data_IF_769204273875
#
_entry.id   IF_769204273875
#
_cell.length_a   1.000
_cell.length_b   1.000
_cell.length_c   1.000
_cell.angle_alpha   90.00
_cell.angle_beta   90.00
_cell.angle_gamma   90.00
#
_symmetry.space_group_name_H-M   'P 1'
#
loop_
_entity.id
_entity.type
_entity.pdbx_description
1 polymer ?
#
# COMPACT_ATOMS: atom_id res chain seq x y z
N UNK A 1 -37.95 -14.48 -35.21
CA UNK A 1 -36.39 -14.24 -35.14
C UNK A 1 -36.12 -14.56 -34.13
N UNK A 2 -36.48 -15.42 -33.01
CA UNK A 2 -35.96 -15.04 -31.28
C UNK A 2 -34.12 -15.19 -31.56
N UNK A 3 -33.52 -13.81 -30.99
CA UNK A 3 -32.64 -13.87 -30.41
C UNK A 3 -32.63 -14.39 -29.34
N UNK A 4 -32.61 -15.49 -28.69
CA UNK A 4 -32.09 -15.46 -27.04
C UNK A 4 -30.97 -16.20 -27.05
N UNK A 5 -29.29 -15.07 -27.42
CA UNK A 5 -28.58 -15.55 -26.67
C UNK A 5 -28.08 -16.41 -25.77
N UNK A 6 -27.18 -17.30 -25.60
CA UNK A 6 -26.88 -18.20 -23.94
C UNK A 6 -26.75 -16.95 -22.99
N UNK A 7 -27.50 -17.00 -21.72
CA UNK A 7 -27.45 -16.11 -20.85
C UNK A 7 -25.56 -16.03 -20.39
N UNK A 8 -25.42 -14.85 -20.17
CA UNK A 8 -23.69 -14.47 -19.95
C UNK A 8 -22.92 -15.38 -19.09
N UNK A 9 -22.35 -16.49 -19.88
CA UNK A 9 -21.42 -17.34 -18.63
C UNK A 9 -20.93 -16.45 -17.61
N UNK A 10 -21.68 -16.89 -16.16
CA UNK A 10 -20.84 -16.38 -15.07
C UNK A 10 -19.54 -16.41 -14.84
N UNK A 11 -18.56 -15.35 -14.73
CA UNK A 11 -17.19 -15.22 -14.32
C UNK A 11 -16.79 -16.52 -13.84
N UNK A 12 -15.66 -17.54 -13.90
CA UNK A 12 -15.38 -18.07 -13.88
C UNK A 12 -14.58 -17.64 -12.28
N UNK A 13 -15.26 -18.51 -11.44
CA UNK A 13 -14.60 -18.45 -9.87
C UNK A 13 -13.47 -18.46 -9.85
N UNK A 14 -12.43 -17.01 -9.47
CA UNK A 14 -11.21 -16.80 -9.32
C UNK A 14 -10.29 -18.08 -8.30
N UNK A 15 -9.63 -18.77 -9.12
CA UNK A 15 -9.32 -20.82 -8.57
C UNK A 15 -8.49 -19.98 -7.43
N UNK A 16 -8.22 -21.02 -6.76
CA UNK A 16 -7.51 -21.06 -4.96
C UNK A 16 -6.61 -20.62 -5.39
N UNK A 17 -5.28 -20.53 -5.87
CA UNK A 17 -4.56 -19.15 -6.08
C UNK A 17 -4.21 -18.27 -6.15
N UNK A 18 -5.32 -17.76 -7.05
CA UNK A 18 -5.68 -16.22 -6.54
C UNK A 18 -6.49 -15.82 -5.45
N UNK A 19 -7.11 -16.52 -4.51
CA UNK A 19 -7.58 -16.23 -3.42
C UNK A 19 -6.38 -16.31 -2.36
N UNK A 20 -4.91 -17.32 -2.44
CA UNK A 20 -4.09 -17.11 -1.79
C UNK A 20 -3.75 -15.91 -2.26
N UNK A 21 -3.29 -15.64 -3.17
CA UNK A 21 -2.42 -14.53 -3.55
C UNK A 21 -3.26 -13.16 -2.92
N UNK A 22 -4.38 -13.50 -3.29
CA UNK A 22 -5.32 -11.56 -2.41
C UNK A 22 -5.11 -11.82 -0.56
N UNK A 23 -5.16 -13.18 0.30
CA UNK A 23 -4.73 -13.17 1.62
C UNK A 23 -3.42 -12.59 1.86
N UNK A 24 -2.60 -13.47 1.13
CA UNK A 24 -1.00 -12.74 1.09
C UNK A 24 -0.54 -11.31 1.16
N UNK A 25 -1.59 -10.63 -0.06
CA UNK A 25 -1.12 -9.07 -0.18
C UNK A 25 -2.03 -8.40 0.93
N UNK A 26 -3.38 -9.00 1.46
CA UNK A 26 -3.58 -8.31 2.70
C UNK A 26 -2.58 -8.10 4.02
N UNK A 27 -2.60 -9.66 4.25
CA UNK A 27 -0.82 -9.83 5.25
C UNK A 27 0.07 -8.44 5.14
N UNK A 28 0.89 -8.50 3.90
CA UNK A 28 1.87 -8.17 3.54
C UNK A 28 1.54 -6.23 3.51
N UNK A 29 -0.15 -5.86 2.96
CA UNK A 29 0.06 -4.66 3.21
C UNK A 29 -0.36 -4.11 4.63
N UNK A 30 -0.65 -5.18 5.67
CA UNK A 30 -0.68 -4.75 6.87
C UNK A 30 0.54 -4.68 7.60
N UNK A 31 1.85 -5.78 7.15
CA UNK A 31 3.24 -5.71 7.58
C UNK A 31 3.88 -4.02 7.12
N UNK A 32 3.58 -3.95 5.84
CA UNK A 32 4.18 -2.66 5.63
C UNK A 32 3.60 -1.49 5.83
N UNK A 33 2.11 -1.47 5.87
CA UNK A 33 1.83 -0.19 6.60
C UNK A 33 2.01 -0.43 8.10
N UNK A 34 2.37 -0.56 8.88
CA UNK A 34 2.49 -0.82 10.60
C UNK A 34 4.28 -0.43 10.43
N UNK A 35 4.83 -0.86 9.43
CA UNK A 35 6.39 -0.45 9.88
C UNK A 35 6.81 0.89 9.08
N UNK A 36 5.80 1.29 8.13
CA UNK A 36 5.58 2.75 7.78
C UNK A 36 4.85 3.64 9.02
N UNK A 37 4.12 3.18 9.95
CA UNK A 37 3.39 3.78 10.77
C UNK A 37 4.49 4.04 11.85
N UNK A 38 5.20 2.97 12.41
CA UNK A 38 6.44 2.93 13.40
C UNK A 38 7.48 4.10 12.68
N UNK A 39 7.94 3.89 11.44
CA UNK A 39 9.08 5.19 10.88
C UNK A 39 8.23 6.95 11.24
N UNK A 40 7.17 6.96 10.92
CA UNK A 40 6.33 8.22 11.20
C UNK A 40 7.08 8.59 12.64
N UNK A 41 6.26 8.12 13.40
CA UNK A 41 6.61 7.82 14.94
C UNK A 41 7.89 7.82 15.61
N UNK A 42 8.61 6.91 14.89
CA UNK A 42 10.07 7.69 15.26
C UNK A 42 10.59 8.50 14.57
N UNK A 43 10.14 8.97 13.59
CA UNK A 43 10.77 10.45 12.76
C UNK A 43 10.17 11.38 13.63
N UNK A 44 8.86 11.47 14.03
CA UNK A 44 7.81 12.81 14.95
C UNK A 44 9.14 12.98 16.21
N UNK A 45 9.53 11.91 16.61
CA UNK A 45 10.37 12.02 18.27
C UNK A 45 11.65 12.14 18.35
N UNK A 46 12.44 12.55 17.49
CA UNK A 46 13.69 12.36 16.93
C UNK A 46 14.37 13.96 16.66
N UNK A 47 15.22 14.55 17.45
CA UNK A 47 15.65 16.25 17.41
C UNK A 47 16.80 15.90 16.34
N UNK A 48 18.06 15.16 16.13
CA UNK A 48 18.66 14.25 15.06
C UNK A 48 18.40 13.71 14.23
N UNK A 49 17.84 13.91 13.22
CA UNK A 49 17.44 12.39 12.41
C UNK A 49 18.06 12.06 11.90
N UNK A 50 18.96 12.78 11.04
CA UNK A 50 19.96 12.46 9.95
C UNK A 50 21.35 12.41 10.49
N UNK A 51 21.45 12.64 11.70
CA UNK A 51 22.95 12.56 12.05
C UNK A 51 24.02 13.65 11.64
N UNK A 52 24.76 14.42 12.93
CA UNK A 52 25.80 15.58 12.60
C UNK A 52 25.93 15.86 11.48
N UNK A 53 25.29 16.66 11.16
CA UNK A 53 25.36 17.85 10.14
C UNK A 53 25.53 17.97 8.60
N UNK A 54 25.75 16.51 7.72
CA UNK A 54 25.46 16.26 6.84
C UNK A 54 23.73 16.02 6.46
N UNK A 55 24.17 17.51 5.87
CA UNK A 55 22.37 17.74 4.95
C UNK A 55 22.44 16.27 3.73
N UNK A 56 21.15 15.11 4.37
CA UNK A 56 21.15 13.93 3.78
C UNK A 56 20.83 14.21 2.45
N UNK A 57 21.09 13.93 1.43
CA UNK A 57 20.44 13.83 0.30
C UNK A 57 19.86 12.33 -0.33
N UNK A 58 18.49 12.25 -0.33
CA UNK A 58 18.21 11.32 -0.91
C UNK A 58 19.30 10.43 -2.16
N UNK A 59 19.38 9.03 -2.05
CA UNK A 59 20.49 8.71 -2.79
C UNK A 59 19.44 8.73 -4.30
N UNK A 60 19.55 9.47 -5.03
CA UNK A 60 19.15 9.24 -6.30
C UNK A 60 18.81 8.28 -7.20
N UNK A 61 19.13 7.04 -6.78
CA UNK A 61 18.36 5.58 -7.20
C UNK A 61 17.38 5.40 -6.69
N UNK A 62 16.85 6.35 -5.32
CA UNK A 62 15.56 5.82 -5.68
C UNK A 62 14.51 6.20 -6.73
N UNK A 63 15.32 7.73 -7.50
CA UNK A 63 14.52 7.41 -8.52
C UNK A 63 13.94 6.32 -9.61
N UNK A 64 15.71 6.29 -9.73
CA UNK A 64 16.50 5.35 -10.70
C UNK A 64 14.96 3.80 -10.57
N UNK A 65 15.19 3.56 -9.17
CA UNK A 65 14.10 2.32 -8.74
C UNK A 65 13.14 2.54 -9.10
N UNK A 66 12.43 3.58 -8.89
CA UNK A 66 10.97 4.00 -8.64
C UNK A 66 10.63 4.12 -10.23
N UNK A 67 11.40 4.30 -11.26
CA UNK A 67 11.50 4.47 -12.70
C UNK A 67 11.26 2.54 -13.39
N UNK A 68 12.15 1.69 -12.71
CA UNK A 68 12.05 0.77 -12.69
C UNK A 68 10.99 -0.13 -12.57
N UNK A 69 10.57 0.28 -11.69
CA UNK A 69 9.28 -0.34 -10.62
C UNK A 69 8.06 0.09 -11.65
N UNK A 70 8.41 0.95 -11.98
CA UNK A 70 6.65 1.42 -13.21
C UNK A 70 6.64 0.93 -14.40
N UNK A 71 8.10 0.80 -15.04
CA UNK A 71 8.13 -0.30 -16.05
C UNK A 71 8.02 -1.50 -15.61
N UNK A 72 8.47 -2.41 -14.87
CA UNK A 72 8.45 -3.85 -14.37
C UNK A 72 7.00 -3.79 -14.53
N UNK A 73 5.86 -3.10 -13.78
CA UNK A 73 4.33 -3.09 -13.76
C UNK A 73 3.92 -3.10 -14.84
N UNK A 74 4.21 -2.03 -15.89
CA UNK A 74 4.04 -2.35 -17.07
C UNK A 74 4.14 -3.25 -17.79
N UNK A 75 5.29 -3.49 -18.20
CA UNK A 75 5.83 -5.10 -18.55
C UNK A 75 4.77 -6.32 -18.24
N UNK A 76 4.82 -6.17 -16.64
CA UNK A 76 3.90 -7.41 -16.47
C UNK A 76 2.26 -7.17 -16.63
N UNK A 77 1.31 -6.15 -17.10
CA UNK A 77 0.82 -5.93 -16.98
C UNK A 77 0.27 -6.34 -18.57
N UNK A 78 1.54 -5.88 -19.55
CA UNK A 78 1.60 -6.46 -20.90
C UNK A 78 2.06 -7.67 -20.77
N UNK A 79 2.11 -8.72 -20.15
CA UNK A 79 2.22 -10.03 -19.99
C UNK A 79 3.80 -10.32 -20.57
N UNK A 80 5.06 -9.31 -20.63
CA UNK A 80 6.23 -9.20 -21.25
C UNK A 80 6.85 -9.78 -20.28
N UNK A 81 6.77 -11.40 -20.08
CA UNK A 81 7.43 -12.16 -18.51
C UNK A 81 8.92 -11.67 -18.60
N UNK A 82 10.09 -11.94 -20.09
CA UNK A 82 11.42 -12.16 -20.29
C UNK A 82 11.70 -10.38 -19.80
N UNK A 83 10.80 -9.54 -20.17
CA UNK A 83 11.51 -8.20 -19.69
C UNK A 83 11.14 -7.71 -18.63
N UNK A 84 9.97 -8.13 -17.60
CA UNK A 84 9.32 -7.40 -15.86
C UNK A 84 10.33 -8.44 -15.56
N UNK A 85 11.09 -10.09 -15.93
CA UNK A 85 11.60 -10.40 -14.68
C UNK A 85 13.42 -9.85 -15.30
N UNK A 86 13.63 -9.35 -15.92
CA UNK A 86 15.20 -8.42 -16.13
C UNK A 86 14.85 -7.11 -15.76
N UNK A 87 13.76 -6.22 -15.82
CA UNK A 87 13.40 -5.26 -14.77
C UNK A 87 13.48 -5.63 -13.24
N UNK A 88 12.73 -6.87 -12.66
CA UNK A 88 13.20 -6.85 -11.35
C UNK A 88 14.36 -6.86 -10.82
N UNK A 89 15.16 -7.94 -11.72
CA UNK A 89 16.82 -8.39 -11.22
C UNK A 89 17.35 -7.10 -11.34
N UNK A 90 17.26 -6.33 -12.34
CA UNK A 90 17.34 -4.48 -12.69
C UNK A 90 17.45 -3.27 -11.16
N UNK A 91 16.39 -3.58 -10.37
CA UNK A 91 15.25 -2.87 -9.59
C UNK A 91 16.23 -3.54 -8.60
N UNK A 92 16.99 -4.95 -8.17
CA UNK A 92 17.47 -4.98 -6.83
C UNK A 92 18.92 -4.90 -7.22
N UNK A 93 19.85 -4.65 -8.44
CA UNK A 93 21.00 -4.39 -8.66
C UNK A 93 20.93 -2.29 -8.19
N UNK A 94 20.21 -1.89 -8.48
CA UNK A 94 19.78 -0.35 -8.24
C UNK A 94 19.62 -0.59 -6.61
N UNK A 95 19.00 -1.17 -6.24
CA UNK A 95 18.67 -1.39 -4.80
C UNK A 95 20.13 -1.77 -3.72
N UNK A 96 20.90 -2.80 -4.28
CA UNK A 96 22.03 -2.91 -3.78
C UNK A 96 23.05 -1.66 -3.61
N UNK A 97 23.04 -0.66 -5.43
CA UNK A 97 23.69 0.22 -5.21
C UNK A 97 23.33 1.04 -4.60
N UNK A 98 22.28 2.04 -3.80
CA UNK A 98 21.88 2.55 -3.05
C UNK A 98 22.52 2.05 -1.39
N UNK A 99 22.44 1.10 -1.01
CA UNK A 99 22.93 0.78 0.44
C UNK A 99 24.50 0.92 0.30
N UNK A 100 25.25 1.08 -1.01
CA UNK A 100 26.62 0.98 -1.06
C UNK A 100 26.61 2.63 -1.25
N UNK A 101 25.92 3.31 -1.56
CA UNK A 101 25.85 4.47 -1.33
C UNK A 101 26.01 5.27 -0.20
N UNK A 102 24.93 4.54 0.45
CA UNK A 102 24.90 5.02 1.78
C UNK A 102 26.13 4.54 3.13
N UNK A 103 26.35 3.26 2.68
CA UNK A 103 27.92 2.85 3.09
C UNK A 103 29.04 3.84 3.21
N UNK A 104 29.06 4.77 1.95
CA UNK A 104 30.03 5.27 0.96
C UNK A 104 29.72 6.87 1.84
N UNK A 105 28.87 7.03 2.06
CA UNK A 105 28.18 8.10 2.96
C UNK A 105 28.29 8.01 4.73
N UNK A 106 28.96 7.21 5.25
CA UNK A 106 29.38 6.86 6.73
C UNK A 106 28.14 6.42 7.22
N UNK A 107 27.27 5.89 7.05
CA UNK A 107 25.20 5.80 7.26
C UNK A 107 25.58 3.94 7.25
N UNK A 108 26.31 3.32 7.46
CA UNK A 108 26.31 1.87 7.40
C UNK A 108 25.07 1.31 8.13
N UNK A 109 24.34 0.08 7.99
CA UNK A 109 24.15 -0.64 8.78
C UNK A 109 23.52 -0.48 10.47
N UNK A 110 25.27 -0.78 10.33
CA UNK A 110 25.17 -0.85 12.16
C UNK A 110 25.22 0.58 12.46
N UNK A 111 25.48 1.59 12.06
CA UNK A 111 25.64 3.01 12.38
C UNK A 111 24.43 3.73 13.96
N UNK A 112 25.01 4.35 14.80
CA UNK A 112 24.34 4.78 15.81
C UNK A 112 22.92 5.47 15.08
N UNK A 113 22.89 5.49 14.36
CA UNK A 113 21.53 6.22 13.46
C UNK A 113 20.08 5.44 12.75
N UNK A 114 19.23 6.26 13.98
CA UNK A 114 17.71 5.59 13.79
C UNK A 114 17.13 5.53 12.10
N UNK A 115 17.68 6.84 11.63
CA UNK A 115 17.34 7.08 10.12
C UNK A 115 18.20 5.67 9.52
N UNK A 116 19.37 5.53 9.16
CA UNK A 116 19.79 4.50 8.53
C UNK A 116 19.29 3.38 8.88
N UNK A 117 18.72 2.53 10.20
CA UNK A 117 18.34 1.37 10.83
C UNK A 117 16.71 1.41 9.77
N UNK A 118 15.89 2.53 10.12
CA UNK A 118 14.61 2.47 9.41
C UNK A 118 14.99 2.33 7.54
N UNK A 119 15.68 3.07 7.70
CA UNK A 119 16.12 2.98 5.90
C UNK A 119 16.66 1.59 5.66
N UNK A 120 17.29 0.98 5.76
CA UNK A 120 17.78 -0.44 5.47
C UNK A 120 16.86 -1.54 6.04
N UNK A 121 15.83 -1.16 7.33
CA UNK A 121 14.63 -1.92 7.46
C UNK A 121 13.80 -1.84 6.31
N UNK A 122 13.02 -0.71 6.07
CA UNK A 122 11.97 -0.51 5.32
C UNK A 122 12.18 -1.09 3.60
N UNK A 123 13.63 -0.81 3.14
CA UNK A 123 14.26 -1.25 1.61
C UNK A 123 14.76 -2.56 1.83
N UNK A 124 15.28 -2.65 2.93
CA UNK A 124 15.49 -4.38 2.95
C UNK A 124 14.12 -5.44 3.00
N UNK A 125 13.42 -5.43 3.70
CA UNK A 125 12.01 -5.95 3.26
C UNK A 125 11.19 -5.69 2.85
N UNK A 126 11.33 -4.11 1.48
CA UNK A 126 10.87 -4.56 0.48
C UNK A 126 11.63 -5.35 -1.05
N UNK A 127 12.98 -5.30 -0.89
CA UNK A 127 13.94 -6.25 -1.70
C UNK A 127 13.59 -7.76 -1.18
N UNK A 128 13.51 -8.31 -0.42
CA UNK A 128 13.38 -9.11 0.36
C UNK A 128 11.71 -10.07 -0.42
N UNK A 129 10.83 -8.84 -0.43
CA UNK A 129 9.42 -9.04 -1.06
C UNK A 129 9.91 -9.23 -2.53
N UNK A 130 10.74 -8.01 -3.04
CA UNK A 130 10.86 -8.38 -4.45
C UNK A 130 11.69 -9.65 -4.64
N UNK A 131 12.35 -10.33 -4.40
CA UNK A 131 13.25 -11.57 -4.37
C UNK A 131 12.02 -12.22 -4.26
N UNK A 132 11.66 -12.46 -3.40
CA UNK A 132 10.24 -13.90 -3.41
C UNK A 132 9.52 -13.72 -4.71
N UNK A 133 9.30 -12.71 -5.08
CA UNK A 133 8.65 -12.36 -6.10
C UNK A 133 9.06 -12.54 -7.31
N UNK A 134 10.50 -12.27 -7.48
CA UNK A 134 11.35 -12.92 -8.75
C UNK A 134 11.38 -14.71 -8.96
N UNK A 135 11.31 -15.15 -7.70
CA UNK A 135 11.03 -16.79 -7.04
C UNK A 135 10.01 -17.17 -8.06
N UNK A 136 8.93 -16.50 -7.56
CA UNK A 136 7.52 -16.90 -8.06
C UNK A 136 7.16 -16.63 -9.94
N UNK A 137 8.03 -15.15 -9.72
CA UNK A 137 8.17 -14.98 -11.82
C UNK A 137 8.82 -16.15 -12.31
N UNK A 138 9.69 -16.86 -11.45
CA UNK A 138 10.50 -17.68 -12.33
C UNK A 138 9.59 -19.04 -12.88
N UNK A 139 8.87 -19.77 -11.59
CA UNK A 139 8.37 -20.47 -11.95
C UNK A 139 7.19 -20.55 -13.07
N UNK A 140 6.36 -19.17 -13.22
CA UNK A 140 5.55 -18.59 -14.59
C UNK A 140 6.29 -18.47 -15.79
N UNK A 141 7.47 -18.35 -15.33
CA UNK A 141 8.29 -18.41 -17.04
C UNK A 141 8.63 -19.50 -17.16
N UNK A 142 8.41 -20.59 -16.40
CA UNK A 142 8.63 -22.17 -16.84
C UNK A 142 7.67 -22.84 -17.37
N UNK A 143 6.76 -22.24 -16.82
CA UNK A 143 5.00 -22.72 -16.88
C UNK A 143 4.25 -21.25 -17.23
N UNK A 144 4.20 -20.93 -18.41
CA UNK A 144 3.28 -19.86 -18.74
C UNK A 144 1.92 -20.12 -18.94
N UNK A 145 0.98 -19.43 -18.09
CA UNK A 145 -0.17 -19.58 -17.66
C UNK A 145 -1.00 -18.21 -17.66
N UNK A 146 -2.36 -18.32 -18.45
CA UNK A 146 -2.97 -16.90 -18.17
C UNK A 146 -3.53 -16.19 -16.60
N UNK A 147 -4.06 -17.30 -16.04
CA UNK A 147 -3.92 -17.21 -14.68
C UNK A 147 -2.59 -16.25 -14.04
N UNK A 148 -1.51 -17.84 -14.22
CA UNK A 148 -0.33 -17.17 -13.84
C UNK A 148 0.18 -16.08 -13.75
N UNK A 149 0.03 -15.25 -15.32
CA UNK A 149 0.33 -13.90 -16.05
C UNK A 149 -0.26 -12.72 -14.52
N UNK A 150 -1.51 -13.12 -14.59
CA UNK A 150 -2.44 -12.30 -13.97
C UNK A 150 -2.17 -11.93 -12.84
N UNK A 151 -2.02 -13.36 -11.99
CA UNK A 151 -1.67 -12.70 -10.48
C UNK A 151 -0.64 -12.44 -10.07
N UNK A 152 0.87 -13.25 -11.04
CA UNK A 152 1.96 -12.43 -11.39
C UNK A 152 1.97 -10.92 -11.40
N UNK A 153 1.07 -10.32 -12.08
CA UNK A 153 1.09 -8.78 -12.45
C UNK A 153 0.41 -8.12 -11.67
N UNK A 154 -0.70 -8.88 -10.25
CA UNK A 154 -1.59 -8.57 -9.93
C UNK A 154 -0.05 -7.97 -8.18
N UNK A 155 0.90 -9.23 -8.09
CA UNK A 155 1.77 -9.23 -6.87
C UNK A 155 2.87 -8.34 -7.26
N UNK A 156 3.30 -7.87 -8.51
CA UNK A 156 4.30 -7.18 -8.75
C UNK A 156 3.56 -5.16 -9.21
N UNK A 157 2.06 -5.18 -9.07
CA UNK A 157 1.69 -3.50 -9.04
C UNK A 157 1.72 -3.64 -7.84
N UNK A 158 1.10 -4.63 -6.26
CA UNK A 158 1.21 -4.35 -4.98
C UNK A 158 2.21 -4.15 -4.46
N UNK A 159 4.09 -4.50 -5.05
CA UNK A 159 5.13 -3.92 -4.47
C UNK A 159 5.43 -2.57 -5.27
N UNK A 160 4.98 -2.29 -6.11
CA UNK A 160 5.37 -1.04 -7.28
C UNK A 160 4.43 0.23 -5.91
N UNK A 161 3.20 -0.25 -5.95
CA UNK A 161 2.53 0.95 -4.83
C UNK A 161 3.20 0.46 -3.67
N UNK A 162 3.74 -0.27 -2.85
CA UNK A 162 4.31 -0.18 -1.81
C UNK A 162 5.38 0.47 -1.46
N UNK A 163 6.00 0.29 -2.69
CA UNK A 163 7.28 1.37 -3.04
C UNK A 163 6.96 2.57 -3.32
N UNK A 164 6.09 3.12 -4.02
CA UNK A 164 5.93 4.52 -3.92
C UNK A 164 5.74 5.16 -2.49
N UNK A 165 4.67 4.37 -1.42
CA UNK A 165 4.41 4.53 0.03
C UNK A 165 5.88 4.66 0.35
N UNK A 166 6.89 3.81 0.50
CA UNK A 166 8.29 3.64 1.08
C UNK A 166 8.78 5.15 0.64
N UNK A 167 9.09 4.79 -1.01
CA UNK A 167 9.86 6.48 -1.38
C UNK A 167 8.92 7.31 -1.36
N UNK A 168 8.01 7.91 -1.16
CA UNK A 168 7.22 9.39 -0.55
C UNK A 168 8.06 9.17 0.83
N UNK A 169 7.73 8.07 1.65
CA UNK A 169 8.03 8.22 3.21
C UNK A 169 9.33 8.61 3.66
N UNK A 170 10.18 8.06 3.03
CA UNK A 170 11.54 8.31 2.82
C UNK A 170 12.03 9.60 2.44
N UNK A 171 11.90 9.88 1.27
CA UNK A 171 11.97 11.45 0.70
C UNK A 171 11.58 12.58 1.66
N UNK A 172 10.05 12.35 2.09
CA UNK A 172 9.68 13.68 2.81
C UNK A 172 10.02 13.47 4.16
N UNK A 173 10.09 12.31 4.92
CA UNK A 173 10.81 11.72 6.11
C UNK A 173 12.26 12.53 6.31
N UNK A 174 13.06 12.33 5.08
CA UNK A 174 14.18 13.10 5.01
C UNK A 174 14.38 14.47 5.24
N UNK A 175 13.68 15.31 4.98
CA UNK A 175 13.24 16.48 4.89
C UNK A 175 13.75 17.16 6.43
N UNK A 176 15.19 18.40 6.34
CA UNK A 176 15.37 18.43 7.80
C UNK A 176 14.32 20.09 8.30
N UNK A 177 13.71 20.30 7.46
CA UNK A 177 12.29 21.22 8.10
C UNK A 177 11.46 20.56 8.98
N UNK A 178 11.16 19.04 8.42
CA UNK A 178 9.94 18.44 9.25
C UNK A 178 10.14 18.42 10.72
N UNK A 179 9.49 19.18 11.64
CA UNK A 179 9.17 19.07 12.57
C UNK A 179 8.35 18.55 13.37
N UNK A 180 8.08 17.73 14.18
CA UNK A 180 7.01 17.03 14.97
C UNK A 180 5.54 17.46 14.96
N UNK A 181 5.56 18.69 15.44
CA UNK A 181 4.71 19.99 15.15
C UNK A 181 3.99 19.58 13.79
N UNK A 182 4.80 19.68 12.84
CA UNK A 182 4.92 19.78 11.10
C UNK A 182 3.95 18.52 10.86
N UNK A 183 4.42 17.31 11.35
CA UNK A 183 4.27 15.66 10.74
C UNK A 183 2.86 15.54 11.86
N UNK A 184 2.71 15.87 13.02
CA UNK A 184 1.77 16.09 13.59
C UNK A 184 0.16 16.40 12.86
N UNK A 185 0.17 17.55 12.34
CA UNK A 185 -0.84 18.18 11.82
C UNK A 185 -0.98 17.69 10.69
N UNK A 186 0.03 17.30 9.74
CA UNK A 186 0.00 16.73 8.39
C UNK A 186 -0.68 15.64 8.81
N UNK A 187 -0.61 14.61 9.50
CA UNK A 187 -0.78 12.64 9.84
C UNK A 187 -2.89 13.58 10.74
N UNK A 188 -3.42 14.60 11.50
CA UNK A 188 -4.10 14.71 11.71
C UNK A 188 -5.22 15.09 10.79
N UNK A 189 -4.53 15.70 9.68
CA UNK A 189 -5.25 16.47 8.41
C UNK A 189 -5.51 15.24 7.49
N UNK A 190 -4.90 14.29 7.59
CA UNK A 190 -4.72 13.14 6.91
C UNK A 190 -6.20 12.36 7.59
N UNK A 191 -6.02 12.36 8.89
CA UNK A 191 -6.79 11.12 9.82
C UNK A 191 -8.13 11.73 9.66
N UNK A 192 -8.54 13.25 9.50
CA UNK A 192 -9.76 14.09 9.60
C UNK A 192 -10.29 13.94 8.33
N UNK A 193 -9.35 14.38 6.89
CA UNK A 193 -10.13 13.85 5.63
C UNK A 193 -10.49 12.23 5.53
N UNK A 194 -9.72 11.30 5.61
CA UNK A 194 -9.99 9.85 6.00
C UNK A 194 -11.28 9.40 6.55
N UNK A 195 -11.73 10.26 7.86
CA UNK A 195 -12.94 10.12 8.49
C UNK A 195 -13.64 10.94 7.41
N UNK A 196 -13.97 11.63 7.31
CA UNK A 196 -14.71 12.50 6.05
C UNK A 196 -15.46 11.77 5.25
N UNK A 197 -13.96 11.09 4.30
CA UNK A 197 -14.23 10.08 3.23
C UNK A 197 -15.10 8.57 3.66
N UNK A 198 -15.05 8.61 5.21
CA UNK A 198 -15.82 7.07 5.61
C UNK A 198 -17.41 7.92 5.91
N UNK A 199 -17.13 8.82 6.34
CA UNK A 199 -19.29 9.21 6.65
C UNK A 199 -19.48 9.25 5.56
N UNK A 200 -18.91 10.14 4.31
CA UNK A 200 -19.54 9.97 3.14
C UNK A 200 -20.07 8.31 2.26
N UNK A 201 -19.05 8.08 2.62
CA UNK A 201 -19.52 5.90 1.95
C UNK A 201 -20.53 5.66 2.90
N UNK A 202 -20.37 6.01 4.01
CA UNK A 202 -21.16 5.42 5.48
C UNK A 202 -22.92 5.92 4.73
N UNK A 203 -22.79 7.24 4.70
CA UNK A 203 -24.19 8.29 4.17
C UNK A 203 -25.04 7.52 2.88
N UNK A 204 -23.80 7.17 2.15
CA UNK A 204 -24.19 6.56 0.50
C UNK A 204 -24.81 5.57 0.82
N UNK A 205 -23.94 4.13 1.71
CA UNK A 205 -24.71 2.71 1.88
C UNK A 205 -25.63 2.83 2.58
N UNK A 206 -26.03 3.82 3.62
CA UNK A 206 -27.24 4.12 4.39
C UNK A 206 -28.45 4.65 3.25
N UNK A 207 -28.16 5.33 2.68
CA UNK A 207 -29.26 5.85 1.61
C UNK A 207 -29.84 4.95 1.17
N UNK A 208 -28.89 3.93 0.27
CA UNK A 208 -29.10 2.83 -0.31
C UNK A 208 -30.02 1.75 0.29
N UNK A 209 -29.81 1.50 1.33
CA UNK A 209 -30.43 0.89 2.26
C UNK A 209 -31.62 0.94 2.46
N UNK A 210 -32.08 2.52 2.70
CA UNK A 210 -33.02 3.33 3.02
C UNK A 210 -34.56 3.29 2.02
N UNK A 211 -33.39 3.73 0.04
CA UNK A 211 -34.13 3.09 -0.52
C UNK A 211 -34.73 1.80 -0.94
N UNK A 212 -34.55 1.15 -0.54
CA UNK A 212 -34.53 -0.83 -0.87
C UNK A 212 -35.66 -1.18 0.37
N UNK A 213 -35.19 -0.67 1.82
CA UNK A 213 -35.57 -1.26 3.19
C UNK A 213 -37.14 -0.08 3.70
N UNK A 214 -37.00 0.96 3.41
CA UNK A 214 -37.44 2.21 3.75
C UNK A 214 -36.96 2.89 5.10
N UNK A 215 -37.53 3.46 5.43
CA UNK A 215 -36.58 4.35 6.13
C UNK A 215 -35.93 3.64 7.90
N UNK A 216 -37.26 3.07 8.54
CA UNK A 216 -36.42 1.81 9.47
C UNK A 216 -35.13 1.80 9.22
N UNK A 217 -34.91 1.39 8.15
CA UNK A 217 -33.12 1.07 8.01
C UNK A 217 -32.15 2.36 8.62
N UNK A 218 -33.00 3.31 8.57
CA UNK A 218 -31.47 4.57 8.96
C UNK A 218 -31.26 4.17 10.53
N UNK A 219 -32.26 4.39 11.17
CA UNK A 219 -31.94 4.04 12.57
C UNK A 219 -31.19 2.70 12.81
N UNK A 220 -31.21 1.77 12.45
CA UNK A 220 -30.56 0.43 12.62
C UNK A 220 -28.91 0.84 12.13
N UNK A 221 -29.27 1.57 10.89
CA UNK A 221 -27.32 1.88 10.27
C UNK A 221 -27.19 2.88 10.28
N UNK A 222 -27.66 3.63 11.52
CA UNK A 222 -26.24 4.54 12.47
C UNK A 222 -25.58 3.90 13.07
N UNK A 223 -25.43 3.01 13.24
CA UNK A 223 -24.06 2.30 13.92
C UNK A 223 -23.25 1.80 12.49
N UNK A 224 -22.19 2.37 12.51
CA UNK A 224 -21.48 2.23 11.19
C UNK A 224 -20.90 0.30 10.68
N UNK A 225 -20.68 -0.48 12.04
CA UNK A 225 -20.16 -1.90 11.82
C UNK A 225 -22.02 -2.40 11.17
N UNK A 226 -22.97 -2.12 11.36
CA UNK A 226 -24.04 -2.79 11.18
C UNK A 226 -24.47 -2.46 10.15
N UNK A 227 -24.63 -1.03 9.67
CA UNK A 227 -24.42 -0.30 8.82
C UNK A 227 -23.87 -1.25 7.27
N UNK A 228 -22.34 -1.33 7.70
CA UNK A 228 -21.57 -1.89 6.90
C UNK A 228 -22.02 -3.85 5.83
N UNK A 229 -22.18 -4.29 7.79
CA UNK A 229 -22.49 -5.79 7.48
C UNK A 229 -23.93 -5.74 6.53
N UNK A 230 -24.70 -5.41 6.59
CA UNK A 230 -25.91 -4.89 5.62
C UNK A 230 -26.06 -4.83 4.47
N UNK A 231 -25.03 -3.69 4.07
CA UNK A 231 -24.64 -3.14 3.01
C UNK A 231 -23.97 -4.89 2.17
N UNK A 232 -22.36 -5.62 2.92
CA UNK A 232 -22.12 -6.51 2.58
C UNK A 232 -23.06 -7.54 2.00
N UNK A 233 -23.86 -7.64 2.76
CA UNK A 233 -25.03 -8.50 2.37
C UNK A 233 -26.25 -8.52 1.16
N UNK A 234 -26.18 -7.45 0.50
CA UNK A 234 -26.57 -6.84 -0.32
C UNK A 234 -25.45 -6.40 -1.55
N UNK A 235 -24.66 -6.77 -1.14
CA UNK A 235 -23.54 -5.37 -2.18
C UNK A 235 -23.40 -5.69 -3.69
N UNK A 236 -24.41 -6.73 -4.21
CA UNK A 236 -24.11 -7.00 -5.21
C UNK A 236 -25.82 -6.44 -6.23
N UNK A 237 -26.80 -6.91 -5.22
CA UNK A 237 -28.23 -6.09 -5.46
C UNK A 237 -27.98 -5.19 -5.38
N UNK A 238 -27.21 -3.67 -4.51
CA UNK A 238 -27.60 -2.74 -4.73
C UNK A 238 -25.72 -1.75 -5.27
N UNK A 239 -25.20 -2.75 -5.77
CA UNK A 239 -24.08 -2.45 -6.67
C UNK A 239 -22.84 -1.52 -5.63
N UNK A 240 -22.57 -1.97 -4.47
CA UNK A 240 -22.39 -1.27 -3.03
C UNK A 240 -20.88 -1.69 -2.50
N UNK A 241 -20.25 -3.21 -3.50
CA UNK A 241 -18.65 -3.39 -3.72
C UNK A 241 -18.13 -2.26 -3.20
N UNK A 242 -18.14 -1.22 -4.15
CA UNK A 242 -17.23 -0.18 -4.42
C UNK A 242 -16.96 0.62 -3.65
N UNK A 243 -18.14 1.26 -2.79
CA UNK A 243 -18.39 1.94 -1.53
C UNK A 243 -17.53 1.18 -0.46
N UNK A 244 -18.35 0.32 -0.30
CA UNK A 244 -17.64 -0.66 0.90
C UNK A 244 -16.37 -1.12 0.77
N UNK A 245 -15.59 -1.00 -0.01
CA UNK A 245 -14.00 -0.76 -0.16
C UNK A 245 -13.82 0.39 0.08
N UNK A 246 -14.33 1.21 -0.77
CA UNK A 246 -13.60 2.59 0.19
C UNK A 246 -13.70 2.80 1.32
N UNK A 247 -14.89 2.21 2.26
CA UNK A 247 -15.57 2.95 3.35
C UNK A 247 -14.09 2.26 4.08
N UNK A 248 -13.90 0.66 3.95
CA UNK A 248 -12.64 0.31 4.84
C UNK A 248 -11.27 0.79 4.60
N UNK A 249 -11.27 1.11 3.43
CA UNK A 249 -10.10 1.51 3.43
C UNK A 249 -9.92 3.12 3.65
N UNK A 250 -11.21 3.87 3.68
CA UNK A 250 -11.00 5.50 4.31
C UNK A 250 -11.08 5.18 6.32
N UNK A 251 -11.49 4.09 6.63
CA UNK A 251 -11.62 3.75 8.11
C UNK A 251 -9.84 3.56 8.34
N UNK A 252 -9.35 2.50 7.90
CA UNK A 252 -7.71 1.81 8.11
C UNK A 252 -6.84 3.00 8.15
N UNK A 253 -7.17 4.31 7.25
CA UNK A 253 -5.99 5.37 6.93
C UNK A 253 -6.69 6.48 8.04
N UNK A 254 -7.81 6.59 8.54
CA UNK A 254 -8.34 7.38 9.60
C UNK A 254 -7.63 6.77 10.91
N UNK A 255 -7.45 5.40 11.07
CA UNK A 255 -7.28 4.58 12.42
C UNK A 255 -5.85 4.64 12.31
N UNK A 256 -5.24 4.52 11.21
CA UNK A 256 -3.34 4.80 11.06
C UNK A 256 -2.77 6.06 11.57
N UNK A 257 -3.37 7.26 10.53
CA UNK A 257 -2.66 8.09 10.52
C UNK A 257 -3.56 9.05 12.16
N UNK A 258 -4.37 8.52 12.47
CA UNK A 258 -4.96 8.78 13.96
C UNK A 258 -3.56 8.59 14.91
N UNK A 259 -3.31 7.21 14.95
CA UNK A 259 -2.37 6.68 15.81
C UNK A 259 -1.27 7.58 15.61
N UNK A 260 -0.63 7.48 14.54
CA UNK A 260 0.54 8.55 14.11
C UNK A 260 0.68 9.74 15.12
N UNK A 261 -0.51 10.28 14.51
CA UNK A 261 -1.34 11.95 15.43
C UNK A 261 -0.48 11.94 16.46
N UNK A 262 -1.48 10.83 17.20
CA UNK A 262 -1.42 11.01 18.75
C UNK A 262 0.06 10.50 19.17
N UNK A 263 0.16 9.39 19.21
CA UNK A 263 1.45 9.25 18.80
C UNK A 263 2.85 10.14 19.40
N UNK A 264 3.34 10.85 18.18
CA UNK A 264 3.33 12.04 18.24
C UNK A 264 3.45 13.18 18.63
N UNK A 265 1.92 13.33 18.99
CA UNK A 265 1.70 14.26 20.12
C UNK A 265 2.16 14.14 21.56
N UNK A 266 2.08 12.90 21.96
CA UNK A 266 2.41 12.64 23.64
C UNK A 266 3.96 12.65 23.72
N UNK A 267 4.81 12.92 22.67
CA UNK A 267 6.18 13.29 22.90
C UNK A 267 6.90 14.07 22.19
N UNK A 268 5.51 15.60 22.21
CA UNK A 268 6.21 16.82 21.44
C UNK A 268 5.95 18.05 22.38
#
# INVERSE_FOLDING_TARGET
MNRSGPPPEPAAADGTGALGLKLLIVSLAVLFASALASFWVVRGNTESWTGAGAGFRVPAGIWAATAVLGLLSSAAQRRALRLSFGLAVLFLLVQAWNWRELIAAHLPPGAKSLYAFNFYLLTGLHALHVLGGLIYHLFVLRRPTAAGARNLATYWHFLAVTWLALAATLVVGARPDLTAAGIQRAFTGIAVSALGGFVLCWLRVELALARAEGGVSVLIGLFPPIAFLRGFMKADELRLRGWLFWWAAFFGVALSAGCIAVAVAMTA
#
